data_IF_843857531114
#
_entry.id   IF_843857531114
#
_cell.length_a   1.000
_cell.length_b   1.000
_cell.length_c   1.000
_cell.angle_alpha   90.00
_cell.angle_beta   90.00
_cell.angle_gamma   90.00
#
_symmetry.space_group_name_H-M   'P 1'
#
loop_
_entity.id
_entity.type
_entity.pdbx_description
1 polymer ?
#
# COMPACT_ATOMS: atom_id res chain seq x y z
N UNK A 1 19.44 5.01 40.09
CA UNK A 1 19.32 5.29 39.16
C UNK A 1 18.06 5.30 38.47
N UNK A 2 17.81 6.26 38.02
CA UNK A 2 16.43 6.51 37.14
C UNK A 2 16.37 5.73 35.71
N UNK A 3 15.74 4.72 36.04
CA UNK A 3 15.30 3.68 34.33
C UNK A 3 13.74 4.36 34.02
N UNK A 4 13.98 5.14 33.14
CA UNK A 4 12.49 5.75 32.37
C UNK A 4 12.18 4.51 31.40
N UNK A 5 11.02 4.12 32.11
CA UNK A 5 10.43 2.82 31.09
C UNK A 5 9.44 4.06 30.73
N UNK A 6 9.24 4.31 29.22
CA UNK A 6 8.67 5.04 28.62
C UNK A 6 7.26 4.12 28.37
N UNK A 7 5.72 3.80 28.42
CA UNK A 7 5.07 3.19 28.47
C UNK A 7 4.44 3.80 27.22
N UNK A 8 4.20 2.60 26.20
CA UNK A 8 3.84 3.00 24.80
C UNK A 8 2.65 3.81 25.04
N UNK A 9 2.40 4.83 24.48
CA UNK A 9 0.88 5.50 24.66
C UNK A 9 -0.19 5.07 23.38
N UNK A 10 -1.35 4.85 23.86
CA UNK A 10 -2.16 4.42 22.91
C UNK A 10 -2.21 5.21 21.66
N UNK A 11 -2.40 4.69 20.43
CA UNK A 11 -1.96 5.40 19.04
C UNK A 11 -3.15 6.43 19.09
N UNK A 12 -2.18 7.78 19.24
CA UNK A 12 -3.36 9.04 18.99
C UNK A 12 -3.04 9.06 17.52
N UNK A 13 -4.28 8.73 16.40
CA UNK A 13 -4.62 9.57 15.17
C UNK A 13 -3.92 11.01 15.55
N UNK A 14 -2.75 10.99 14.53
CA UNK A 14 -1.97 12.57 14.00
C UNK A 14 -2.62 12.89 13.15
N UNK A 15 -2.98 14.46 12.97
CA UNK A 15 -3.70 14.96 11.84
C UNK A 15 -2.59 15.11 11.07
N UNK A 16 -2.37 14.79 9.84
CA UNK A 16 -1.28 14.99 9.23
C UNK A 16 -0.32 13.48 8.73
N UNK A 17 -0.86 12.29 9.34
CA UNK A 17 -0.38 10.82 8.99
C UNK A 17 -0.23 10.60 7.48
N UNK A 18 -0.91 10.63 6.84
CA UNK A 18 -1.54 10.28 5.88
C UNK A 18 -1.13 11.51 4.83
N UNK A 19 0.03 11.60 3.65
CA UNK A 19 0.05 12.52 2.63
C UNK A 19 -0.47 12.31 1.84
N UNK A 20 -1.35 13.15 1.10
CA UNK A 20 -2.16 13.15 -0.23
C UNK A 20 -1.60 13.16 -1.43
N UNK A 21 -1.74 11.76 -2.46
CA UNK A 21 -0.90 11.80 -3.38
C UNK A 21 -1.41 12.33 -4.38
N UNK A 22 -2.44 11.72 -5.04
CA UNK A 22 -3.61 12.41 -6.09
C UNK A 22 -5.40 11.84 -6.18
N UNK A 23 -6.28 12.22 -6.63
CA UNK A 23 -7.29 11.46 -6.57
C UNK A 23 -6.74 10.57 -7.71
N UNK A 24 -7.74 9.63 -7.12
CA UNK A 24 -8.34 7.91 -7.83
C UNK A 24 -9.98 8.34 -8.23
N UNK A 25 -9.79 8.16 -9.67
CA UNK A 25 -11.21 8.30 -10.51
C UNK A 25 -12.02 7.15 -10.46
N UNK A 26 -13.06 6.87 -10.98
CA UNK A 26 -13.82 5.48 -11.44
C UNK A 26 -13.35 5.12 -12.61
N UNK A 27 -12.35 3.84 -12.49
CA UNK A 27 -11.68 2.87 -13.28
C UNK A 27 -10.12 2.71 -13.14
N UNK A 28 -10.16 3.54 -12.25
CA UNK A 28 -8.31 3.68 -12.03
C UNK A 28 -7.64 2.69 -11.13
N UNK A 29 -8.89 1.99 -10.22
CA UNK A 29 -8.87 0.77 -9.34
C UNK A 29 -10.49 0.79 -9.10
N UNK A 30 -10.92 -0.40 -7.86
CA UNK A 30 -12.27 -0.57 -7.79
C UNK A 30 -12.97 0.30 -6.76
N UNK A 31 -12.17 1.54 -6.27
CA UNK A 31 -12.70 2.59 -5.69
C UNK A 31 -12.10 3.67 -5.50
N UNK A 32 -13.32 4.62 -5.84
CA UNK A 32 -12.91 6.22 -6.55
C UNK A 32 -12.21 7.42 -4.42
N UNK A 33 -11.37 8.17 -4.69
CA UNK A 33 -11.08 8.72 -3.80
C UNK A 33 -10.04 9.38 -3.64
N UNK A 34 -8.91 9.85 -2.55
CA UNK A 34 -7.62 10.22 -2.66
C UNK A 34 -6.83 9.02 -2.13
N UNK A 35 -5.38 8.92 -2.93
CA UNK A 35 -4.52 8.27 -2.59
C UNK A 35 -3.81 8.83 -1.93
N UNK A 36 -3.36 8.30 -0.80
CA UNK A 36 -2.81 8.77 0.15
C UNK A 36 -1.54 7.83 0.54
N UNK A 37 -0.69 8.27 1.28
CA UNK A 37 0.68 7.38 2.06
C UNK A 37 0.17 6.87 2.83
N UNK A 38 0.66 5.34 3.24
CA UNK A 38 0.16 4.48 4.68
C UNK A 38 1.31 3.63 5.22
N UNK A 39 1.92 4.23 5.86
CA UNK A 39 3.30 3.65 6.33
C UNK A 39 3.99 3.74 4.86
N UNK A 40 5.02 2.70 4.93
CA UNK A 40 6.05 2.40 3.59
C UNK A 40 5.23 2.10 2.07
N UNK A 41 3.71 2.06 2.46
CA UNK A 41 2.94 1.93 1.53
C UNK A 41 1.98 2.81 0.97
N UNK A 42 0.23 2.84 -0.22
CA UNK A 42 -0.18 3.44 -0.73
C UNK A 42 -1.56 3.03 -0.30
N UNK A 43 -2.64 3.86 -0.16
CA UNK A 43 -3.38 3.52 0.52
C UNK A 43 -4.78 4.31 -0.10
N UNK A 44 -5.80 4.10 -0.46
CA UNK A 44 -7.19 4.37 -0.84
C UNK A 44 -8.12 5.10 -0.16
N UNK A 45 -8.50 6.57 0.41
CA UNK A 45 -8.68 7.13 1.47
C UNK A 45 -10.48 8.03 1.04
N UNK A 46 -11.09 6.77 1.12
CA UNK A 46 -12.67 6.91 1.04
C UNK A 46 -13.43 7.75 2.16
N UNK A 47 -14.43 8.19 2.06
CA UNK A 47 -15.72 8.59 2.74
C UNK A 47 -16.26 7.38 3.29
N UNK A 48 -16.66 7.15 4.46
CA UNK A 48 -17.29 5.96 5.07
C UNK A 48 -18.61 5.83 4.52
N UNK A 49 -19.31 7.10 4.28
CA UNK A 49 -20.41 7.28 3.87
C UNK A 49 -20.33 6.52 2.11
N UNK A 50 -19.66 6.99 1.83
CA UNK A 50 -19.96 6.00 0.35
C UNK A 50 -19.70 4.43 0.24
N UNK A 51 -19.13 3.94 1.18
CA UNK A 51 -19.00 3.06 1.44
C UNK A 51 -20.34 1.75 2.34
N UNK A 52 -21.48 2.94 2.52
CA UNK A 52 -22.57 2.31 3.04
C UNK A 52 -23.01 0.82 2.16
N UNK A 53 -23.05 -0.37 2.94
CA UNK A 53 -23.53 -1.52 2.66
C UNK A 53 -22.82 -2.42 1.98
N UNK A 54 -21.34 -2.09 1.87
CA UNK A 54 -20.42 -2.94 1.37
C UNK A 54 -19.76 -3.51 2.01
N UNK A 55 -19.49 -5.29 1.23
CA UNK A 55 -19.55 -6.18 1.82
C UNK A 55 -18.04 -6.18 2.44
N UNK A 56 -17.23 -5.63 1.96
CA UNK A 56 -16.24 -5.59 2.64
C UNK A 56 -14.93 -5.52 4.31
N UNK A 57 -16.67 -4.54 4.81
CA UNK A 57 -16.14 -4.16 6.16
C UNK A 57 -15.92 -5.18 7.36
N UNK A 58 -16.10 -6.83 6.57
CA UNK A 58 -16.24 -8.10 7.46
C UNK A 58 -15.12 -8.36 7.69
N UNK A 59 -14.28 -8.25 7.06
CA UNK A 59 -12.68 -8.56 6.30
C UNK A 59 -11.33 -7.56 6.44
N UNK A 60 -11.82 -7.02 7.42
CA UNK A 60 -10.14 -6.25 8.03
C UNK A 60 -9.45 -7.13 8.47
N UNK A 61 -7.79 -7.21 8.38
CA UNK A 61 -6.95 -8.21 8.82
C UNK A 61 -7.28 -9.32 7.88
N UNK A 62 -8.08 -9.39 6.66
CA UNK A 62 -7.28 -10.89 5.62
C UNK A 62 -6.60 -10.28 4.90
N UNK A 63 -5.86 -11.50 4.23
CA UNK A 63 -4.63 -11.20 3.12
C UNK A 63 -5.18 -11.08 1.63
N UNK A 64 -6.05 -11.91 1.35
CA UNK A 64 -6.65 -11.86 -0.01
C UNK A 64 -7.88 -11.46 -0.20
N UNK A 65 -8.88 -11.63 0.99
CA UNK A 65 -10.35 -10.39 0.29
C UNK A 65 -10.05 -8.86 1.28
N UNK A 66 -10.48 -8.23 0.30
CA UNK A 66 -10.67 -6.99 0.52
C UNK A 66 -11.20 -6.02 1.72
N UNK A 67 -10.48 -5.74 3.02
CA UNK A 67 -11.53 -5.07 3.71
C UNK A 67 -10.85 -3.89 4.03
N UNK A 68 -11.23 -2.96 4.97
CA UNK A 68 -11.00 -1.98 5.80
C UNK A 68 -9.17 -1.89 6.16
N UNK A 69 -8.44 -0.96 6.20
CA UNK A 69 -6.72 -1.12 6.45
C UNK A 69 -6.90 -0.30 7.59
N UNK A 70 -7.67 0.77 7.89
CA UNK A 70 -7.74 1.40 9.14
C UNK A 70 -8.91 2.86 8.81
N UNK A 71 -9.15 3.43 9.67
CA UNK A 71 -10.50 4.39 9.98
C UNK A 71 -9.63 5.95 10.15
N UNK A 72 -9.34 6.66 9.51
CA UNK A 72 -9.09 7.92 10.06
C UNK A 72 -10.39 8.77 10.71
N UNK A 73 -10.45 9.41 11.89
CA UNK A 73 -11.61 10.50 12.21
C UNK A 73 -12.06 11.90 11.25
N UNK A 74 -12.64 12.32 11.19
CA UNK A 74 -13.04 13.63 10.93
C UNK A 74 -14.05 14.65 11.55
N UNK A 75 -13.65 15.62 11.98
CA UNK A 75 -14.27 16.37 12.36
C UNK A 75 -16.34 16.19 11.87
N UNK A 76 -16.30 16.38 11.00
CA UNK A 76 -18.01 15.86 10.20
C UNK A 76 -17.94 14.37 9.74
N UNK A 77 -17.48 13.49 9.84
CA UNK A 77 -17.24 11.81 9.08
C UNK A 77 -16.21 10.88 9.41
N UNK A 78 -15.54 9.95 8.76
CA UNK A 78 -14.96 8.82 8.72
C UNK A 78 -14.32 8.52 7.03
N UNK A 79 -13.14 8.44 7.33
CA UNK A 79 -12.52 8.36 6.27
C UNK A 79 -12.16 6.85 6.37
N UNK A 80 -11.80 5.70 5.43
CA UNK A 80 -11.42 4.55 5.66
C UNK A 80 -10.24 4.04 4.81
N UNK A 81 -9.35 3.86 4.98
CA UNK A 81 -8.37 3.72 4.24
C UNK A 81 -8.35 1.85 3.90
N UNK A 82 -8.59 1.45 2.50
CA UNK A 82 -8.82 0.89 1.80
C UNK A 82 -7.15 0.25 1.01
N UNK A 83 -7.17 -1.03 0.31
CA UNK A 83 -6.06 -1.56 -0.57
C UNK A 83 -5.95 -0.99 -2.20
N UNK A 84 -4.55 0.00 -2.31
CA UNK A 84 -4.50 0.42 -3.51
C UNK A 84 -4.16 -1.10 -4.20
N UNK A 85 -5.56 -0.89 -5.25
CA UNK A 85 -5.69 -2.29 -6.54
C UNK A 85 -5.60 -1.35 -7.81
N UNK A 86 -4.42 -1.70 -8.46
CA UNK A 86 -4.14 -1.11 -9.70
C UNK A 86 -4.75 -1.42 -11.30
N UNK A 87 -5.48 -2.57 -10.95
CA UNK A 87 -5.84 -3.52 -11.99
C UNK A 87 -6.19 -4.60 -11.41
N UNK A 88 -7.37 -5.53 -12.84
CA UNK A 88 -8.35 -6.78 -12.69
C UNK A 88 -7.05 -8.00 -12.79
N UNK A 89 -7.06 -8.95 -11.80
CA UNK A 89 -6.26 -10.12 -12.40
C UNK A 89 -6.74 -10.34 -13.77
N UNK A 90 -7.89 -10.54 -14.01
CA UNK A 90 -8.67 -11.07 -15.63
C UNK A 90 -8.05 -10.09 -16.39
N UNK A 91 -7.73 -8.51 -16.51
CA UNK A 91 -7.08 -7.71 -17.21
C UNK A 91 -5.66 -8.75 -17.29
N UNK A 92 -4.76 -8.50 -16.46
CA UNK A 92 -3.15 -8.87 -16.18
C UNK A 92 -3.35 -10.04 -17.45
N UNK A 93 -4.21 -11.06 -16.65
CA UNK A 93 -4.11 -12.21 -17.77
C UNK A 93 -4.30 -12.15 -19.40
N UNK A 94 -5.55 -11.25 -19.22
CA UNK A 94 -5.82 -10.88 -20.94
C UNK A 94 -4.51 -10.30 -22.19
N UNK A 95 -3.66 -9.57 -20.76
CA UNK A 95 -2.46 -8.63 -21.82
C UNK A 95 -1.36 -9.59 -21.84
N UNK A 96 -0.83 -10.43 -20.63
CA UNK A 96 -0.04 -11.37 -20.85
C UNK A 96 -0.27 -12.13 -22.10
N UNK A 97 -1.22 -12.78 -22.41
CA UNK A 97 -1.84 -13.73 -23.44
C UNK A 97 -1.58 -13.23 -24.66
N UNK A 98 -2.27 -11.31 -24.54
CA UNK A 98 -2.07 -11.04 -26.16
C UNK A 98 -0.27 -10.80 -26.29
N UNK A 99 0.43 -10.35 -25.52
CA UNK A 99 1.90 -10.10 -25.56
C UNK A 99 2.62 -11.62 -25.87
N UNK A 100 1.92 -13.14 -25.71
CA UNK A 100 2.57 -14.33 -26.10
C UNK A 100 3.24 -14.61 -24.53
N UNK A 101 3.30 -13.60 -23.55
CA UNK A 101 4.26 -13.78 -22.38
C UNK A 101 3.79 -14.95 -21.17
N UNK A 102 3.99 -16.11 -21.14
CA UNK A 102 3.28 -17.08 -19.98
C UNK A 102 3.71 -16.39 -18.47
N UNK A 103 2.73 -16.83 -18.07
CA UNK A 103 3.22 -16.75 -16.55
C UNK A 103 4.26 -18.19 -16.11
N UNK A 104 5.24 -18.19 -15.02
CA UNK A 104 6.60 -18.69 -15.03
C UNK A 104 6.00 -19.81 -13.52
N UNK A 105 6.23 -21.23 -13.58
CA UNK A 105 5.50 -21.76 -12.18
C UNK A 105 5.16 -21.21 -11.21
N UNK A 106 6.13 -20.34 -10.47
CA UNK A 106 6.36 -19.79 -9.52
C UNK A 106 4.82 -18.83 -9.34
N UNK A 107 4.96 -18.12 -10.42
CA UNK A 107 3.91 -17.21 -10.50
C UNK A 107 2.50 -18.12 -10.80
N UNK A 108 2.27 -19.16 -11.15
CA UNK A 108 1.15 -19.92 -11.07
C UNK A 108 0.67 -20.29 -10.07
N UNK A 109 1.85 -20.59 -8.80
CA UNK A 109 1.64 -21.18 -7.75
C UNK A 109 0.99 -19.98 -6.80
N UNK A 110 1.63 -19.04 -7.02
CA UNK A 110 1.22 -17.58 -6.21
C UNK A 110 -0.24 -17.21 -6.76
N UNK A 111 -0.38 -17.23 -7.26
CA UNK A 111 -1.76 -16.45 -7.75
C UNK A 111 -2.48 -17.64 -7.69
N UNK A 112 -2.48 -19.13 -7.81
CA UNK A 112 -3.82 -20.01 -7.27
C UNK A 112 -4.12 -19.94 -6.32
N UNK A 113 -2.55 -19.70 -5.41
CA UNK A 113 -2.72 -20.27 -3.67
C UNK A 113 -3.22 -18.99 -3.19
N UNK A 114 -3.05 -17.52 -3.70
CA UNK A 114 -3.87 -16.53 -3.47
C UNK A 114 -5.21 -16.48 -3.44
N UNK A 115 -5.59 -17.21 -4.47
CA UNK A 115 -7.23 -17.15 -5.03
C UNK A 115 -7.70 -18.40 -4.39
N UNK A 116 -7.22 -19.39 -3.98
CA UNK A 116 -7.60 -20.34 -2.93
C UNK A 116 -7.88 -19.69 -1.64
N UNK A 117 -7.16 -19.24 -1.15
CA UNK A 117 -6.85 -18.70 0.07
C UNK A 117 -8.25 -17.63 0.55
N UNK A 118 -8.04 -16.59 -0.66
CA UNK A 118 -9.15 -15.61 -0.61
C UNK A 118 -10.97 -16.34 -0.50
N UNK A 119 -10.68 -17.73 -1.36
CA UNK A 119 -12.11 -18.05 -1.20
C UNK A 119 -12.24 -18.68 0.18
N UNK A 120 -11.12 -19.30 0.88
CA UNK A 120 -11.35 -19.76 2.28
C UNK A 120 -11.87 -18.54 3.21
N UNK A 121 -11.11 -17.49 2.92
CA UNK A 121 -11.18 -16.40 3.67
C UNK A 121 -12.53 -15.70 3.67
N UNK A 122 -13.09 -15.91 2.77
CA UNK A 122 -14.76 -15.82 2.44
C UNK A 122 -15.77 -16.54 3.21
N UNK A 123 -14.72 -17.80 3.25
CA UNK A 123 -15.62 -18.44 4.16
C UNK A 123 -17.04 -19.59 3.59
N UNK A 124 -18.26 -19.34 4.10
CA UNK A 124 -19.52 -20.24 3.81
C UNK A 124 -20.44 -18.84 2.99
N UNK A 125 -19.74 -17.50 3.17
CA UNK A 125 -20.44 -16.33 2.17
C UNK A 125 -20.76 -16.82 0.91
N UNK A 126 -21.82 -17.78 0.78
CA UNK A 126 -22.30 -18.02 -0.67
C UNK A 126 -23.18 -16.86 -1.41
N UNK A 127 -23.07 -15.35 -0.85
CA UNK A 127 -23.68 -14.63 -1.79
C UNK A 127 -22.15 -13.34 -1.65
N UNK A 128 -21.61 -13.76 -1.57
CA UNK A 128 -20.19 -13.26 -1.66
C UNK A 128 -19.85 -12.69 -3.54
N UNK A 129 -20.05 -11.23 -3.98
CA UNK A 129 -20.16 -10.70 -5.04
C UNK A 129 -18.69 -9.59 -5.21
N UNK A 130 -18.53 -9.93 -6.45
CA UNK A 130 -17.07 -8.95 -6.23
C UNK A 130 -16.44 -9.44 -7.92
N UNK A 131 -15.14 -8.65 -7.63
CA UNK A 131 -13.94 -8.98 -8.29
C UNK A 131 -12.50 -9.29 -8.42
N UNK A 132 -12.03 -10.29 -8.64
CA UNK A 132 -9.71 -10.28 -8.33
C UNK A 132 -9.50 -9.12 -8.87
N UNK A 133 -8.41 -8.43 -8.34
CA UNK A 133 -7.69 -7.42 -8.87
C UNK A 133 -6.42 -7.72 -7.95
N UNK A 134 -5.04 -7.07 -8.57
CA UNK A 134 -4.04 -7.04 -8.43
C UNK A 134 -3.94 -6.01 -7.40
N UNK A 135 -2.78 -5.66 -6.03
CA UNK A 135 -2.46 -4.48 -5.61
C UNK A 135 -1.42 -3.97 -6.25
N UNK A 136 -0.70 -2.96 -5.80
CA UNK A 136 0.32 -2.30 -6.72
C UNK A 136 1.84 -3.50 -6.46
N UNK A 137 1.88 -4.12 -5.19
CA UNK A 137 2.55 -5.14 -5.05
C UNK A 137 2.80 -6.37 -5.77
N UNK A 138 1.49 -6.40 -6.78
CA UNK A 138 0.73 -7.41 -7.30
C UNK A 138 0.52 -8.81 -6.66
N UNK A 139 0.02 -8.48 -5.53
CA UNK A 139 -0.76 -9.51 -4.17
C UNK A 139 -2.47 -9.62 -4.83
N UNK A 140 -2.87 -10.69 -5.17
CA UNK A 140 -4.35 -10.99 -5.49
C UNK A 140 -5.56 -10.78 -4.48
N UNK A 141 -6.14 -10.06 -4.68
CA UNK A 141 -6.98 -9.31 -3.64
C UNK A 141 -8.53 -9.26 -4.29
N UNK A 142 -9.57 -10.24 -3.72
CA UNK A 142 -11.21 -10.32 -4.11
C UNK A 142 -11.32 -8.89 -3.47
N UNK A 143 -12.23 -7.97 -4.49
CA UNK A 143 -12.94 -6.87 -3.73
C UNK A 143 -14.40 -6.92 -3.76
N UNK A 144 -15.44 -6.66 -3.01
CA UNK A 144 -16.84 -6.94 -2.94
C UNK A 144 -16.79 -5.35 -3.92
N UNK A 145 -18.04 -6.05 -4.71
CA UNK A 145 -19.01 -4.61 -5.26
C UNK A 145 -19.75 -5.57 -6.25
N UNK A 146 -20.64 -4.35 -6.56
CA UNK A 146 -22.01 -4.71 -7.51
C UNK A 146 -22.18 -5.48 -9.08
N UNK A 147 -20.91 -5.19 -9.57
CA UNK A 147 -20.70 -5.08 -11.28
C UNK A 147 -19.92 -6.62 -11.08
N UNK A 148 -19.91 -7.62 -9.78
CA UNK A 148 -18.81 -8.53 -9.54
C UNK A 148 -19.72 -9.82 -9.87
N UNK A 149 -19.01 -10.73 -9.82
CA UNK A 149 -19.76 -12.46 -10.53
C UNK A 149 -19.44 -13.02 -8.81
N UNK A 150 -20.20 -14.17 -8.35
CA UNK A 150 -20.19 -14.74 -7.31
C UNK A 150 -18.76 -15.74 -7.06
N UNK A 151 -17.89 -15.17 -5.89
CA UNK A 151 -16.59 -15.33 -5.99
C UNK A 151 -15.85 -16.39 -5.88
N UNK A 152 -16.82 -17.74 -5.89
CA UNK A 152 -15.97 -19.22 -6.50
C UNK A 152 -16.00 -19.01 -7.96
N UNK A 153 -17.46 -18.07 -8.53
CA UNK A 153 -17.23 -19.03 -10.04
C UNK A 153 -16.70 -18.04 -10.90
N UNK A 154 -16.08 -17.00 -9.88
CA UNK A 154 -15.27 -15.65 -10.71
C UNK A 154 -13.59 -16.36 -10.62
N UNK A 155 -13.32 -16.94 -9.10
CA UNK A 155 -12.21 -18.03 -9.18
C UNK A 155 -11.97 -18.94 -10.34
N UNK A 156 -12.94 -19.85 -10.71
CA UNK A 156 -12.93 -21.17 -11.28
C UNK A 156 -12.69 -20.71 -12.82
N UNK A 157 -13.22 -19.31 -13.20
CA UNK A 157 -13.13 -19.24 -14.24
C UNK A 157 -11.70 -17.99 -14.50
N UNK A 158 -10.79 -17.65 -13.57
CA UNK A 158 -9.55 -17.58 -13.60
C UNK A 158 -8.62 -18.53 -13.74
N UNK A 159 -9.02 -19.65 -13.24
CA UNK A 159 -8.14 -20.93 -13.00
C UNK A 159 -8.37 -21.51 -14.36
N UNK A 160 -9.47 -21.93 -15.18
CA UNK A 160 -9.28 -22.09 -16.75
C UNK A 160 -8.73 -21.15 -17.11
N UNK A 161 -8.03 -19.96 -17.14
CA UNK A 161 -7.47 -19.16 -17.73
C UNK A 161 -5.62 -19.10 -17.51
N UNK A 162 -5.53 -19.97 -16.48
CA UNK A 162 -3.93 -20.17 -15.74
C UNK A 162 -3.83 -21.90 -16.40
N UNK A 163 -4.90 -22.60 -16.73
CA UNK A 163 -4.15 -23.81 -17.13
C UNK A 163 -3.34 -23.51 -18.31
N UNK A 164 -3.63 -22.60 -19.53
CA UNK A 164 -2.70 -22.47 -20.50
C UNK A 164 -0.84 -22.54 -19.96
N UNK A 165 -0.87 -21.90 -18.80
CA UNK A 165 0.31 -21.33 -18.49
C UNK A 165 0.92 -22.98 -17.48
N UNK A 166 0.56 -23.83 -17.46
CA UNK A 166 1.00 -24.88 -16.42
C UNK A 166 2.06 -25.63 -17.58
N UNK A 167 3.08 -25.79 -16.55
CA UNK A 167 4.67 -25.93 -16.96
C UNK A 167 4.58 -27.58 -17.53
N UNK A 168 3.69 -28.62 -16.76
CA UNK A 168 3.71 -29.61 -17.21
C UNK A 168 2.05 -30.23 -16.87
N UNK A 169 1.96 -31.40 -17.17
CA UNK A 169 1.03 -32.17 -17.24
C UNK A 169 0.05 -32.85 -15.48
N UNK A 170 1.19 -32.54 -14.78
CA UNK A 170 0.55 -32.98 -13.40
C UNK A 170 0.04 -31.49 -12.96
N UNK A 171 0.51 -30.68 -13.04
CA UNK A 171 0.57 -28.94 -12.50
C UNK A 171 -1.15 -28.59 -13.50
N UNK A 172 -1.29 -28.52 -14.59
CA UNK A 172 -2.26 -28.69 -15.46
C UNK A 172 -3.67 -29.62 -15.01
N UNK A 173 -3.99 -30.42 -14.30
CA UNK A 173 -4.55 -31.66 -14.14
C UNK A 173 -4.66 -30.52 -12.61
N UNK A 174 -4.38 -30.51 -11.74
CA UNK A 174 -4.37 -29.44 -10.11
C UNK A 174 -5.12 -28.98 -10.73
N UNK A 175 -5.08 -27.88 -11.81
CA UNK A 175 -5.90 -26.44 -11.76
C UNK A 175 -7.02 -27.31 -12.37
N UNK A 176 -7.57 -28.05 -13.29
CA UNK A 176 -8.06 -28.56 -13.69
C UNK A 176 -9.39 -29.52 -12.71
N UNK A 177 -8.32 -29.96 -11.70
CA UNK A 177 -9.34 -30.56 -10.98
C UNK A 177 -10.32 -29.38 -9.41
N UNK A 178 -9.22 -28.25 -9.23
CA UNK A 178 -9.22 -27.08 -8.51
C UNK A 178 -10.65 -26.45 -9.25
N UNK A 179 -10.63 -25.85 -9.98
CA UNK A 179 -11.49 -25.52 -10.85
C UNK A 179 -12.78 -26.03 -11.45
N UNK A 180 -12.53 -27.48 -11.46
CA UNK A 180 -14.24 -28.51 -11.41
C UNK A 180 -14.70 -27.80 -10.16
N UNK A 181 -13.64 -28.18 -8.96
CA UNK A 181 -14.11 -28.05 -7.23
C UNK A 181 -15.00 -26.79 -7.07
N UNK A 182 -14.53 -25.93 -7.59
CA UNK A 182 -14.37 -24.03 -7.41
C UNK A 182 -15.99 -24.34 -7.86
N UNK A 183 -16.79 -24.91 -9.13
CA UNK A 183 -17.82 -24.60 -9.74
C UNK A 183 -18.83 -25.62 -8.52
N UNK A 184 -18.55 -26.43 -7.81
CA UNK A 184 -19.30 -26.78 -6.53
C UNK A 184 -19.87 -26.36 -5.96
N UNK A 185 -21.10 -26.16 -5.29
CA UNK A 185 -21.26 -25.08 -4.23
C UNK A 185 -20.37 -25.74 -3.04
N UNK A 186 -20.15 -26.95 -2.44
CA UNK A 186 -19.29 -27.19 -1.39
C UNK A 186 -17.92 -28.51 -1.79
N UNK A 187 -16.76 -27.78 -1.70
CA UNK A 187 -15.65 -28.93 -1.30
C UNK A 187 -15.53 -28.61 0.05
N UNK A 188 -14.39 -29.95 0.04
CA UNK A 188 -13.74 -29.90 1.85
C UNK A 188 -12.62 -29.03 1.93
N UNK A 189 -12.71 -28.04 2.73
CA UNK A 189 -11.57 -27.29 2.77
C UNK A 189 -10.08 -28.00 3.19
N UNK A 190 -9.72 -29.35 3.53
CA UNK A 190 -9.06 -29.92 3.31
C UNK A 190 -8.46 -30.08 1.96
N UNK A 191 -9.19 -30.52 0.87
CA UNK A 191 -9.41 -29.95 -0.27
C UNK A 191 -7.84 -28.90 -1.15
N UNK A 192 -8.64 -27.93 -0.56
CA UNK A 192 -8.10 -26.73 -0.72
C UNK A 192 -5.97 -26.41 -0.42
N UNK A 193 -6.12 -27.30 1.05
CA UNK A 193 -4.73 -27.38 1.98
C UNK A 193 -3.79 -28.43 0.84
N UNK A 194 -4.51 -29.46 0.78
CA UNK A 194 -4.38 -30.49 -0.27
C UNK A 194 -3.66 -29.56 -1.62
N UNK A 195 -4.35 -28.80 -2.44
CA UNK A 195 -4.11 -28.53 -3.55
C UNK A 195 -2.80 -27.23 -3.47
N UNK A 196 -3.16 -25.96 -2.12
CA UNK A 196 -1.52 -25.29 -1.83
C UNK A 196 -0.44 -26.24 -2.18
N UNK A 197 -0.48 -27.24 -1.26
CA UNK A 197 0.60 -27.78 -0.86
C UNK A 197 1.34 -29.02 -1.91
N UNK A 198 0.11 -29.58 -3.15
CA UNK A 198 0.60 -29.76 -4.52
C UNK A 198 1.68 -29.05 -5.03
N UNK A 199 0.91 -27.86 -5.66
CA UNK A 199 1.30 -26.46 -6.12
C UNK A 199 2.84 -26.71 -5.76
N UNK A 200 3.06 -25.88 -4.01
CA UNK A 200 4.45 -25.50 -3.53
C UNK A 200 5.45 -26.48 -3.82
N UNK A 201 4.78 -27.94 -3.90
CA UNK A 201 5.64 -28.98 -4.15
C UNK A 201 6.13 -28.35 -5.49
N UNK A 202 5.75 -28.25 -6.35
CA UNK A 202 5.60 -28.36 -7.73
C UNK A 202 6.96 -26.89 -8.34
N UNK A 203 6.39 -26.23 -7.80
CA UNK A 203 7.14 -24.68 -7.73
C UNK A 203 7.25 -23.86 -6.52
N UNK A 204 8.13 -23.41 -6.10
CA UNK A 204 8.78 -22.32 -5.03
C UNK A 204 7.52 -20.94 -5.75
N UNK A 205 7.13 -20.44 -4.95
CA UNK A 205 6.31 -19.01 -5.28
C UNK A 205 7.12 -17.83 -5.90
N UNK A 206 6.63 -17.41 -6.64
CA UNK A 206 7.26 -16.14 -7.25
C UNK A 206 6.65 -15.08 -7.23
N UNK A 207 6.70 -13.72 -6.93
CA UNK A 207 5.98 -12.46 -7.33
C UNK A 207 5.67 -12.62 -8.44
N UNK A 208 4.12 -11.70 -8.81
CA UNK A 208 3.69 -12.09 -10.25
C UNK A 208 4.25 -10.46 -11.43
N UNK A 209 4.74 -10.23 -12.20
CA UNK A 209 5.44 -9.68 -12.87
C UNK A 209 5.05 -8.84 -13.05
N UNK A 210 4.24 -7.72 -12.89
CA UNK A 210 3.29 -6.65 -13.15
C UNK A 210 4.23 -5.83 -14.59
N UNK A 211 5.11 -5.46 -14.13
CA UNK A 211 6.21 -4.94 -14.80
C UNK A 211 6.23 -4.62 -16.05
N UNK A 212 6.38 -6.11 -16.61
CA UNK A 212 6.05 -6.28 -18.45
C UNK A 212 4.87 -5.74 -18.72
N UNK A 213 4.04 -5.53 -18.09
CA UNK A 213 3.44 -4.58 -19.39
C UNK A 213 2.53 -3.45 -18.12
N UNK A 214 3.18 -2.29 -18.00
CA UNK A 214 3.16 -1.33 -16.93
C UNK A 214 3.20 -0.79 -18.19
N UNK A 215 2.62 0.58 -18.77
CA UNK A 215 2.65 1.33 -20.40
C UNK A 215 4.30 1.71 -20.30
N UNK A 216 5.00 1.37 -20.63
CA UNK A 216 6.81 1.86 -21.31
C UNK A 216 6.60 3.47 -20.94
N UNK A 217 7.32 3.55 -19.85
CA UNK A 217 7.79 5.43 -19.70
C UNK A 217 8.23 5.91 -20.88
N UNK A 218 7.64 6.92 -21.35
CA UNK A 218 7.64 7.59 -22.35
C UNK A 218 8.88 7.88 -23.01
N UNK A 219 10.04 7.37 -21.97
CA UNK A 219 11.41 7.56 -22.94
C UNK A 219 12.14 6.89 -23.90
N UNK A 220 11.18 5.78 -23.78
CA UNK A 220 11.90 4.56 -24.82
C UNK A 220 11.22 4.38 -26.51
N UNK A 221 9.95 5.12 -26.25
CA UNK A 221 9.11 4.90 -27.82
C UNK A 221 9.51 6.31 -28.74
N UNK A 222 10.42 5.63 -29.51
CA UNK A 222 10.73 6.39 -30.91
C UNK A 222 9.72 6.75 -31.26
N UNK A 223 9.66 8.01 -31.91
CA UNK A 223 8.40 8.29 -32.69
C UNK A 223 8.49 7.53 -33.99
N UNK A 224 7.11 7.03 -34.59
CA UNK A 224 6.56 6.44 -35.44
C UNK A 224 5.50 7.41 -35.67
N UNK A 225 6.10 8.39 -36.63
CA UNK A 225 4.74 9.14 -37.33
C UNK A 225 3.62 8.27 -37.96
N UNK A 226 2.60 8.25 -37.36
CA UNK A 226 0.88 7.56 -37.71
C UNK A 226 0.64 8.65 -38.24
N UNK A 227 -0.16 8.54 -39.24
CA UNK A 227 -0.99 8.81 -40.96
C UNK A 227 -1.86 9.11 -40.20
N UNK A 228 -2.49 10.20 -40.08
CA UNK A 228 -4.09 10.83 -39.72
C UNK A 228 -5.10 10.25 -40.31
N UNK A 229 -6.15 9.89 -39.81
CA UNK A 229 -7.24 9.25 -40.87
C UNK A 229 -8.40 9.99 -39.96
N UNK A 230 -9.42 10.87 -40.98
CA UNK A 230 -10.63 11.46 -40.70
C UNK A 230 -11.53 10.52 -39.60
N UNK A 231 -12.18 10.81 -38.83
CA UNK A 231 -13.14 10.04 -37.66
C UNK A 231 -14.60 11.17 -38.32
N UNK A 232 -15.82 10.41 -38.63
CA UNK A 232 -17.34 11.19 -38.78
C UNK A 232 -17.92 10.70 -37.21
N UNK A 233 -18.60 11.61 -37.01
CA UNK A 233 -19.12 12.06 -35.63
C UNK A 233 -20.24 11.14 -35.65
N UNK A 234 -20.07 10.48 -34.24
CA UNK A 234 -21.31 9.43 -33.49
C UNK A 234 -22.07 10.49 -32.41
N UNK A 235 -23.38 11.15 -32.15
CA UNK A 235 -23.38 11.88 -31.35
C UNK A 235 -24.07 11.14 -29.89
N UNK A 236 -23.48 11.42 -28.97
CA UNK A 236 -23.89 11.04 -27.44
C UNK A 236 -25.30 11.85 -26.84
N UNK A 237 -26.33 10.94 -26.55
CA UNK A 237 -27.31 10.87 -25.29
C UNK A 237 -27.12 11.43 -24.09
N UNK A 238 -27.90 12.36 -23.71
CA UNK A 238 -27.21 12.80 -22.60
C UNK A 238 -28.83 12.24 -21.37
N UNK A 239 -28.23 11.97 -20.64
CA UNK A 239 -29.42 11.31 -18.95
C UNK A 239 -29.55 12.73 -18.02
N UNK A 240 -30.35 12.88 -17.46
CA UNK A 240 -31.27 14.14 -16.72
C UNK A 240 -30.76 13.44 -15.10
N UNK A 241 -30.43 14.20 -14.09
CA UNK A 241 -31.05 14.31 -12.90
C UNK A 241 -32.09 14.02 -12.24
N UNK A 242 -32.31 13.23 -11.08
CA UNK A 242 -33.58 13.34 -9.95
C UNK A 242 -33.44 13.33 -8.62
N UNK A 243 -33.92 14.22 -8.38
CA UNK A 243 -33.66 14.53 -6.61
C UNK A 243 -35.00 13.57 -6.61
N UNK A 244 -34.93 13.03 -5.05
CA UNK A 244 -35.69 13.52 -4.07
C UNK A 244 -35.48 12.62 -2.76
N UNK A 245 -35.37 13.34 -1.81
CA UNK A 245 -36.04 13.51 -0.55
C UNK A 245 -36.40 12.38 0.26
N UNK A 246 -36.58 11.64 1.14
CA UNK A 246 -37.28 10.61 2.24
C UNK A 246 -36.09 11.08 3.35
N UNK A 247 -36.67 11.00 4.75
CA UNK A 247 -36.47 10.32 6.30
C UNK A 247 -37.31 10.34 7.03
N UNK A 248 -36.76 9.25 7.71
CA UNK A 248 -37.60 8.70 8.96
C UNK A 248 -38.44 7.51 8.23
N UNK A 249 -38.26 5.79 8.41
CA UNK A 249 -38.84 5.28 9.90
C UNK A 249 -37.91 3.66 9.27
N UNK A 250 -37.62 3.01 10.52
CA UNK A 250 -38.09 2.93 11.39
C UNK A 250 -37.33 2.01 12.33
N UNK A 251 -37.28 2.77 14.17
CA UNK A 251 -36.09 1.58 14.89
C UNK A 251 -36.99 0.57 15.68
N UNK A 252 -36.71 -0.57 14.53
CA UNK A 252 -37.13 -1.77 15.60
C UNK A 252 -36.46 -2.85 14.64
N UNK A 253 -35.50 -2.68 13.81
CA UNK A 253 -34.94 -3.98 13.02
C UNK A 253 -33.83 -4.35 13.46
N UNK A 254 -33.23 -3.45 14.67
CA UNK A 254 -31.87 -3.22 15.51
C UNK A 254 -32.33 -4.19 16.52
N UNK A 255 -33.29 -5.19 17.04
CA UNK A 255 -33.06 -6.06 18.46
C UNK A 255 -33.43 -7.74 17.94
N UNK A 256 -33.04 -7.87 16.53
CA UNK A 256 -33.71 -9.35 16.26
C UNK A 256 -31.71 -9.49 16.08
N UNK A 257 -30.81 -9.45 15.49
CA UNK A 257 -29.73 -9.25 15.02
C UNK A 257 -28.65 -9.46 16.63
N UNK A 258 -29.17 -8.87 17.41
CA UNK A 258 -28.40 -8.85 19.07
C UNK A 258 -28.56 -10.53 19.29
N UNK A 259 -29.73 -11.63 19.29
CA UNK A 259 -29.63 -12.65 19.90
C UNK A 259 -28.66 -14.23 19.26
N UNK A 260 -28.22 -13.18 18.16
CA UNK A 260 -27.61 -14.61 17.13
C UNK A 260 -26.01 -14.31 17.87
N UNK A 261 -25.63 -12.94 17.81
CA UNK A 261 -24.20 -12.82 18.04
C UNK A 261 -23.50 -13.61 19.32
N UNK A 262 -24.85 -13.80 20.00
CA UNK A 262 -24.09 -14.78 21.70
C UNK A 262 -24.11 -16.22 21.67
N UNK A 263 -24.48 -16.75 20.06
CA UNK A 263 -23.66 -18.09 20.31
C UNK A 263 -22.40 -18.53 19.78
N UNK A 264 -22.20 -17.41 19.14
CA UNK A 264 -21.03 -17.55 17.71
C UNK A 264 -19.54 -17.34 18.47
N UNK A 265 -19.37 -16.68 20.08
CA UNK A 265 -18.93 -15.80 20.67
C UNK A 265 -18.67 -17.18 21.64
N UNK A 266 -19.42 -17.85 21.86
CA UNK A 266 -18.94 -19.10 22.75
C UNK A 266 -18.42 -20.21 22.25
N UNK A 267 -18.30 -20.63 21.25
CA UNK A 267 -17.84 -21.53 20.38
C UNK A 267 -16.09 -21.21 20.45
N UNK A 268 -15.63 -20.12 20.03
CA UNK A 268 -14.32 -19.63 19.70
C UNK A 268 -13.38 -19.59 21.38
N UNK A 269 -14.65 -19.22 21.83
CA UNK A 269 -13.54 -19.47 23.89
C UNK A 269 -13.45 -21.09 24.38
N UNK A 270 -14.14 -21.30 23.62
CA UNK A 270 -14.42 -23.55 23.69
C UNK A 270 -13.10 -23.90 23.27
N UNK A 271 -12.74 -23.88 21.99
CA UNK A 271 -11.79 -24.18 21.11
C UNK A 271 -10.35 -23.87 21.54
N UNK A 272 -10.09 -22.82 22.77
CA UNK A 272 -8.76 -21.88 22.75
C UNK A 272 -8.26 -23.12 24.31
N UNK A 273 -9.53 -23.44 24.57
CA UNK A 273 -8.91 -24.25 25.86
C UNK A 273 -8.49 -25.81 25.59
N UNK A 274 -8.95 -26.15 24.53
CA UNK A 274 -8.97 -27.90 24.18
C UNK A 274 -7.61 -28.28 23.82
N UNK A 275 -7.04 -27.23 23.54
CA UNK A 275 -5.41 -27.49 23.07
C UNK A 275 -4.22 -27.91 23.95
N UNK A 276 -4.52 -28.13 24.91
CA UNK A 276 -4.12 -28.53 25.59
C UNK A 276 -3.74 -29.80 26.96
N UNK A 277 -3.59 -30.50 26.56
CA UNK A 277 -4.44 -32.07 27.54
C UNK A 277 -2.82 -33.32 26.72
N UNK A 278 -1.83 -33.32 27.95
CA UNK A 278 -0.81 -34.56 27.81
C UNK A 278 -1.40 -35.96 27.39
N UNK A 279 -1.19 -36.67 26.72
CA UNK A 279 -1.78 -37.71 25.94
C UNK A 279 -0.86 -38.96 26.77
N UNK A 280 -1.43 -39.47 27.77
CA UNK A 280 -0.93 -40.33 28.65
C UNK A 280 -1.61 -42.03 28.57
N UNK A 281 -1.29 -42.76 28.59
CA UNK A 281 -1.33 -44.52 28.40
C UNK A 281 -2.23 -45.07 29.20
N UNK A 282 -3.48 -45.76 28.88
CA UNK A 282 -4.64 -46.49 29.21
C UNK A 282 -4.12 -47.69 30.61
N UNK A 283 -4.35 -47.02 31.54
CA UNK A 283 -4.86 -48.09 32.59
C UNK A 283 -6.14 -48.02 33.30
N UNK A 284 -7.15 -49.10 33.79
CA UNK A 284 -8.13 -48.93 34.23
C UNK A 284 -8.26 -48.58 35.87
N UNK A 285 -9.39 -48.16 36.57
CA UNK A 285 -10.31 -48.43 37.31
C UNK A 285 -11.36 -47.23 37.54
N UNK A 286 -12.20 -47.56 38.41
CA UNK A 286 -13.49 -47.18 38.80
C UNK A 286 -13.76 -46.40 39.94
N UNK A 287 -14.83 -45.73 39.39
CA UNK A 287 -15.73 -44.32 40.51
C UNK A 287 -14.65 -43.52 41.50
N UNK A 288 -15.08 -42.31 41.96
CA UNK A 288 -16.94 -41.98 42.38
C UNK A 288 -17.17 -40.36 42.02
N UNK A 289 -18.56 -40.25 41.93
CA UNK A 289 -18.90 -38.88 41.79
C UNK A 289 -19.16 -37.95 42.65
N UNK A 290 -19.25 -36.28 42.15
CA UNK A 290 -19.74 -35.37 43.15
C UNK A 290 -19.12 -34.05 43.39
N UNK A 291 -19.13 -32.92 43.41
CA UNK A 291 -19.66 -31.97 42.30
C UNK A 291 -18.93 -30.30 41.98
N UNK A 292 -17.88 -30.04 41.34
CA UNK A 292 -17.81 -28.50 41.32
C UNK A 292 -18.10 -27.60 40.52
N UNK A 293 -19.55 -27.63 40.73
CA UNK A 293 -20.27 -26.58 40.27
C UNK A 293 -20.18 -25.06 41.46
N UNK A 294 -19.77 -25.04 42.28
CA UNK A 294 -19.72 -23.94 43.39
C UNK A 294 -18.83 -22.30 43.42
N UNK A 295 -17.74 -22.59 42.35
CA UNK A 295 -16.51 -21.80 42.19
C UNK A 295 -16.90 -20.52 41.22
N UNK A 296 -17.45 -21.00 40.44
CA UNK A 296 -18.12 -20.13 38.90
C UNK A 296 -19.06 -18.78 39.84
N UNK A 297 -19.18 -19.18 40.40
CA UNK A 297 -20.40 -18.09 41.08
C UNK A 297 -20.02 -17.14 42.05
N UNK A 298 -18.37 -17.24 42.47
CA UNK A 298 -17.67 -16.01 42.87
C UNK A 298 -17.04 -15.46 41.86
N UNK A 299 -16.80 -15.84 40.33
CA UNK A 299 -16.02 -15.00 39.96
C UNK A 299 -17.33 -14.12 39.23
N UNK A 300 -18.04 -13.77 38.57
CA UNK A 300 -19.03 -13.24 38.67
C UNK A 300 -19.48 -11.69 39.19
N UNK A 301 -19.15 -11.88 40.45
CA UNK A 301 -19.37 -10.87 41.00
C UNK A 301 -18.18 -9.83 41.61
N UNK A 302 -16.90 -10.62 41.15
CA UNK A 302 -16.10 -9.55 41.05
C UNK A 302 -16.11 -8.44 40.32
N UNK A 303 -16.31 -9.40 38.35
CA UNK A 303 -16.55 -8.31 37.58
C UNK A 303 -17.74 -7.10 37.48
N UNK A 304 -18.72 -7.70 38.15
CA UNK A 304 -19.82 -6.64 38.69
C UNK A 304 -19.40 -5.66 39.36
N UNK A 305 -18.67 -5.70 40.19
CA UNK A 305 -18.41 -4.46 41.28
C UNK A 305 -16.64 -3.80 40.45
N UNK A 306 -15.94 -4.44 39.53
CA UNK A 306 -15.16 -3.48 38.71
C UNK A 306 -16.09 -2.99 37.51
N UNK A 307 -17.22 -3.46 36.78
CA UNK A 307 -17.62 -1.97 36.32
C UNK A 307 -18.54 -1.13 36.76
N UNK A 308 -18.89 -1.51 38.25
CA UNK A 308 -19.74 -0.55 38.83
C UNK A 308 -19.12 0.60 38.96
N UNK A 309 -17.68 0.11 39.99
CA UNK A 309 -16.93 1.27 40.12
C UNK A 309 -16.43 2.21 38.87
N UNK A 310 -16.04 1.54 37.83
CA UNK A 310 -15.47 2.19 36.93
C UNK A 310 -16.32 3.42 35.67
N UNK A 311 -17.50 3.42 36.30
CA UNK A 311 -18.93 3.79 36.05
C UNK A 311 -18.91 5.10 36.68
N UNK A 312 -18.45 5.28 37.95
CA UNK A 312 -18.41 6.46 38.66
C UNK A 312 -17.48 6.71 39.48
N UNK A 313 -16.64 7.76 39.07
CA UNK A 313 -15.75 8.42 39.57
C UNK A 313 -15.64 9.78 38.36
N UNK A 314 -15.46 10.85 39.13
CA UNK A 314 -15.54 12.00 38.56
C UNK A 314 -13.86 12.28 38.61
N UNK A 315 -13.27 13.58 38.01
CA UNK A 315 -12.28 14.21 38.05
C UNK A 315 -11.55 14.45 39.39
N UNK A 316 -10.16 14.58 39.44
CA UNK A 316 -9.48 14.79 40.23
C UNK A 316 -8.14 14.24 41.20
N UNK A 317 -6.80 14.86 40.16
CA UNK A 317 -5.44 14.98 40.53
C UNK A 317 -5.12 14.35 41.71
N UNK A 318 -3.85 13.76 41.10
CA UNK A 318 -2.21 13.67 42.25
C UNK A 318 -2.05 12.26 43.03
N UNK A 319 -0.77 12.00 42.53
CA UNK A 319 0.40 11.73 43.82
C UNK A 319 0.26 10.13 43.87
N UNK A 320 1.29 9.17 43.38
CA UNK A 320 2.57 8.76 43.87
C UNK A 320 2.19 8.02 44.96
N UNK A 321 2.40 6.34 45.10
CA UNK A 321 3.75 5.26 45.76
C UNK A 321 4.30 4.41 45.15
N UNK A 322 5.42 3.99 45.07
CA UNK A 322 6.54 2.92 44.65
C UNK A 322 6.36 1.52 45.88
N UNK A 323 6.79 0.54 45.24
CA UNK A 323 7.48 -0.20 45.68
C UNK A 323 8.26 -1.46 45.24
N UNK A 324 9.91 -1.79 45.50
CA UNK A 324 10.48 -2.14 44.67
C UNK A 324 11.29 -3.32 45.30
N UNK A 325 12.15 -4.93 44.79
CA UNK A 325 12.81 -5.61 45.17
C UNK A 325 14.01 -5.88 43.89
N UNK A 326 15.12 -6.35 44.98
CA UNK A 326 16.55 -6.29 44.10
C UNK A 326 17.42 -7.36 44.36
N UNK A 327 17.72 -7.89 43.38
CA UNK A 327 19.30 -8.96 43.46
C UNK A 327 19.37 -9.48 41.71
N UNK A 328 20.77 -9.64 41.71
CA UNK A 328 22.02 -9.31 41.91
C UNK A 328 23.33 -9.82 41.06
N UNK A 329 24.41 -9.50 41.56
CA UNK A 329 25.73 -9.43 40.64
C UNK A 329 26.60 -10.39 41.19
N UNK A 330 27.35 -11.07 39.83
CA UNK A 330 28.22 -11.39 40.13
C UNK A 330 28.55 -12.09 38.47
N UNK A 331 30.21 -12.20 38.05
CA UNK A 331 31.97 -11.31 38.39
C UNK A 331 32.75 -11.68 37.07
N UNK A 332 33.88 -11.19 36.78
CA UNK A 332 34.91 -11.20 35.73
C UNK A 332 35.74 -12.03 35.84
N UNK A 333 36.43 -12.48 34.67
CA UNK A 333 37.53 -13.06 34.30
C UNK A 333 37.51 -12.40 32.92
N UNK A 334 39.32 -12.81 32.68
CA UNK A 334 39.96 -11.91 31.96
C UNK A 334 41.50 -12.11 31.30
N UNK A 335 42.45 -11.18 30.71
CA UNK A 335 43.77 -11.99 30.36
C UNK A 335 43.49 -12.26 29.07
N UNK A 336 44.86 -11.67 27.81
CA UNK A 336 45.74 -10.93 28.05
C UNK A 336 46.19 -10.68 26.54
N UNK A 337 46.75 -9.79 26.05
CA UNK A 337 47.74 -9.30 25.24
C UNK A 337 48.43 -9.82 24.02
N UNK A 338 48.98 -9.73 22.91
CA UNK A 338 50.78 -9.21 22.67
C UNK A 338 50.14 -8.80 21.08
N UNK A 339 50.88 -7.80 20.88
CA UNK A 339 51.47 -7.03 19.24
C UNK A 339 52.27 -7.92 18.04
N UNK A 340 51.87 -7.54 17.01
CA UNK A 340 53.04 -7.77 15.89
C UNK A 340 52.31 -7.64 14.44
N UNK A 341 53.12 -6.68 13.95
CA UNK A 341 53.38 -6.15 12.46
C UNK A 341 54.51 -5.44 12.34
N UNK A 342 55.12 -5.35 11.28
CA UNK A 342 55.13 -5.17 9.78
C UNK A 342 55.97 -6.27 8.41
N UNK A 343 55.79 -5.55 7.01
CA UNK A 343 56.54 -5.63 6.56
C UNK A 343 56.01 -7.03 5.26
N UNK A 344 56.18 -6.88 3.74
CA UNK A 344 56.24 -5.68 2.80
C UNK A 344 56.33 -6.22 1.49
N UNK A 345 56.24 -5.49 0.56
CA UNK A 345 56.87 -5.83 -0.54
C UNK A 345 55.52 -6.22 -1.70
N UNK A 346 55.09 -5.08 -2.65
CA UNK A 346 54.17 -4.84 -3.66
C UNK A 346 55.28 -5.45 -5.34
N UNK A 347 54.50 -5.48 -6.46
CA UNK A 347 55.26 -4.66 -7.24
C UNK A 347 53.75 -4.29 -8.39
N UNK A 348 54.07 -3.24 -9.22
CA UNK A 348 53.43 -2.69 -10.19
C UNK A 348 53.07 -3.10 -11.60
N UNK A 349 52.31 -2.60 -11.81
CA UNK A 349 52.18 -2.58 -13.27
C UNK A 349 50.94 -1.72 -14.18
N UNK A 350 50.98 -1.17 -14.85
CA UNK A 350 50.78 0.71 -15.43
C UNK A 350 50.17 0.18 -16.81
N UNK A 351 49.85 1.81 -17.53
CA UNK A 351 49.44 1.87 -18.56
C UNK A 351 48.43 1.68 -19.76
N UNK A 352 47.79 2.17 -19.97
CA UNK A 352 47.58 4.24 -20.11
C UNK A 352 46.20 4.78 -20.56
N UNK A 353 46.23 5.96 -20.06
CA UNK A 353 45.07 6.30 -20.92
C UNK A 353 45.35 7.34 -22.00
N UNK A 354 44.14 7.74 -22.74
CA UNK A 354 44.04 8.53 -24.04
C UNK A 354 42.93 9.83 -23.45
N UNK A 355 43.92 11.11 -24.10
CA UNK A 355 43.01 12.00 -23.44
C UNK A 355 41.70 12.81 -24.30
N UNK A 356 41.11 13.58 -24.57
CA UNK A 356 40.36 14.66 -24.86
C UNK A 356 40.58 15.10 -26.73
N UNK A 357 39.25 15.40 -27.65
CA UNK A 357 39.34 16.24 -28.24
C UNK A 357 38.54 16.92 -28.65
N UNK A 358 38.68 18.54 -28.33
CA UNK A 358 37.69 19.58 -28.52
C UNK A 358 37.57 20.02 -30.36
N UNK A 359 36.41 19.43 -30.42
CA UNK A 359 35.83 20.81 -32.01
C UNK A 359 34.59 20.50 -31.77
N UNK A 360 33.92 22.46 -31.59
CA UNK A 360 32.95 22.94 -31.68
C UNK A 360 31.88 22.76 -32.72
N UNK A 361 30.80 22.30 -32.58
CA UNK A 361 30.04 21.86 -33.11
C UNK A 361 28.89 22.95 -33.48
N UNK A 362 28.57 24.14 -34.11
CA UNK A 362 27.58 25.33 -33.95
C UNK A 362 26.17 24.65 -34.07
N UNK A 363 25.33 25.07 -33.32
CA UNK A 363 23.99 24.67 -33.18
C UNK A 363 23.14 26.16 -33.84
N UNK A 364 22.21 25.37 -34.75
CA UNK A 364 21.68 26.07 -35.07
C UNK A 364 19.99 26.94 -34.83
N UNK A 365 20.45 28.13 -35.24
CA UNK A 365 19.37 29.02 -34.26
C UNK A 365 17.92 28.75 -34.33
N UNK A 366 17.10 28.66 -33.30
CA UNK A 366 15.80 28.19 -33.04
C UNK A 366 14.56 28.89 -33.65
N UNK A 367 14.13 28.23 -34.38
CA UNK A 367 12.55 28.62 -35.11
C UNK A 367 11.74 29.46 -33.85
N UNK A 368 11.31 30.89 -34.36
CA UNK A 368 10.35 31.01 -33.12
C UNK A 368 8.73 30.48 -33.55
N UNK A 369 8.13 29.48 -32.40
CA UNK A 369 7.08 28.44 -32.46
C UNK A 369 7.44 27.04 -31.77
N UNK A 370 8.87 26.71 -31.27
CA UNK A 370 8.86 25.69 -30.53
C UNK A 370 8.36 25.72 -29.04
N UNK A 371 7.68 25.16 -28.75
CA UNK A 371 6.94 25.32 -27.56
C UNK A 371 8.20 24.52 -26.30
N UNK A 372 8.47 25.58 -25.63
CA UNK A 372 9.73 25.69 -24.50
C UNK A 372 9.57 24.01 -23.57
N UNK A 373 11.09 23.14 -23.70
CA UNK A 373 10.87 22.46 -23.02
C UNK A 373 11.18 22.78 -21.34
N UNK A 374 10.52 21.95 -20.68
CA UNK A 374 10.67 22.32 -19.63
C UNK A 374 12.59 22.61 -18.45
N UNK A 375 13.44 21.85 -19.21
CA UNK A 375 14.64 21.81 -18.88
C UNK A 375 14.77 23.14 -19.14
N UNK A 376 14.75 23.51 -20.52
CA UNK A 376 14.98 24.99 -20.69
C UNK A 376 14.49 26.21 -20.10
N UNK A 377 13.70 25.98 -19.86
CA UNK A 377 12.89 26.83 -18.53
C UNK A 377 13.15 26.95 -17.29
N UNK A 378 13.53 26.10 -16.72
CA UNK A 378 13.74 26.24 -15.30
C UNK A 378 15.08 27.24 -15.04
N UNK A 379 16.30 27.12 -15.67
CA UNK A 379 17.25 28.15 -15.19
C UNK A 379 16.62 29.59 -15.41
N UNK A 380 15.83 29.97 -16.09
CA UNK A 380 15.15 31.35 -16.12
C UNK A 380 14.28 31.39 -15.18
N UNK A 381 13.69 30.59 -14.44
CA UNK A 381 12.72 30.14 -13.21
C UNK A 381 13.40 30.36 -12.02
N UNK A 382 14.67 29.70 -12.19
CA UNK A 382 15.54 30.19 -10.97
C UNK A 382 16.38 31.50 -10.85
N UNK A 383 16.67 31.78 -11.82
CA UNK A 383 17.09 33.28 -11.67
C UNK A 383 15.61 34.81 -11.29
N UNK A 384 14.08 34.30 -12.07
CA UNK A 384 13.27 35.25 -11.70
C UNK A 384 13.17 35.22 -10.18
N UNK A 385 13.22 33.62 -9.78
CA UNK A 385 12.71 33.70 -7.92
C UNK A 385 13.98 34.14 -7.19
N UNK A 386 15.32 34.06 -7.45
CA UNK A 386 15.90 34.87 -6.87
C UNK A 386 15.84 36.28 -6.95
N UNK A 387 15.65 37.06 -8.33
CA UNK A 387 15.13 38.42 -8.41
C UNK A 387 14.11 38.42 -7.31
N UNK A 388 12.75 38.04 -7.43
CA UNK A 388 11.55 38.22 -6.54
C UNK A 388 12.11 38.16 -4.93
N UNK A 389 13.13 37.26 -4.80
CA UNK A 389 13.61 37.11 -3.31
C UNK A 389 14.59 38.15 -3.23
N UNK A 390 14.81 38.84 -3.83
CA UNK A 390 16.16 40.08 -3.86
C UNK A 390 15.68 41.15 -3.30
N UNK A 391 14.30 41.62 -3.88
CA UNK A 391 13.04 42.55 -4.15
C UNK A 391 12.19 42.50 -2.52
N UNK A 392 12.61 41.47 -2.03
CA UNK A 392 11.12 41.52 -0.67
C UNK A 392 10.18 41.03 -0.90
N UNK A 393 9.94 40.24 -2.50
CA UNK A 393 8.15 40.21 -2.91
C UNK A 393 7.46 38.93 -2.51
N UNK A 394 6.74 38.49 -1.75
CA UNK A 394 5.85 37.47 -1.51
C UNK A 394 5.16 36.48 -2.25
N UNK A 395 5.07 37.38 -3.26
CA UNK A 395 4.53 36.54 -4.46
C UNK A 395 5.28 36.70 -6.14
N UNK A 396 5.88 35.41 -6.70
CA UNK A 396 6.93 35.76 -7.78
C UNK A 396 5.63 34.89 -9.12
N UNK A 397 4.89 36.26 -9.85
CA UNK A 397 4.41 34.97 -10.64
C UNK A 397 4.79 35.12 -12.07
N UNK A 398 5.47 35.76 -12.07
CA UNK A 398 6.56 35.43 -13.50
C UNK A 398 7.23 33.87 -13.38
N UNK A 399 7.15 33.09 -12.22
CA UNK A 399 7.88 31.66 -12.33
C UNK A 399 7.36 31.06 -11.03
N UNK A 400 6.14 31.49 -10.28
CA UNK A 400 5.38 30.42 -9.42
C UNK A 400 4.23 30.60 -9.95
N UNK A 401 3.30 29.41 -9.53
CA UNK A 401 2.38 29.32 -9.48
C UNK A 401 1.39 30.14 -8.34
N UNK A 402 -0.11 30.57 -9.09
CA UNK A 402 -0.68 31.58 -8.18
C UNK A 402 -1.04 31.35 -6.90
N UNK A 403 -0.86 29.84 -6.36
CA UNK A 403 -1.38 29.12 -5.52
C UNK A 403 0.11 29.19 -4.22
N UNK A 404 1.31 29.09 -4.63
CA UNK A 404 2.51 28.91 -3.54
C UNK A 404 3.06 30.56 -3.25
N UNK A 405 3.87 30.55 -2.05
CA UNK A 405 4.46 31.62 -1.54
C UNK A 405 5.69 31.74 -1.69
N UNK A 406 6.79 33.05 -2.37
CA UNK A 406 7.61 32.85 -3.09
C UNK A 406 8.96 32.49 -1.65
N UNK A 407 9.60 31.34 -2.20
CA UNK A 407 10.70 30.72 -1.36
C UNK A 407 11.32 31.43 -0.68
N UNK A 408 11.88 31.32 0.88
CA UNK A 408 12.88 32.14 1.43
C UNK A 408 14.60 31.47 1.66
N UNK A 409 14.61 30.74 1.34
CA UNK A 409 15.46 29.49 1.41
C UNK A 409 15.96 28.13 0.28
N UNK A 410 17.08 27.59 0.69
CA UNK A 410 17.34 26.24 -0.56
C UNK A 410 18.27 26.68 -1.62
N UNK A 411 18.20 25.70 -1.76
CA UNK A 411 19.17 25.96 -3.21
C UNK A 411 18.18 26.35 -4.37
N UNK A 412 17.28 26.57 -4.55
CA UNK A 412 16.03 27.43 -5.44
C UNK A 412 16.21 28.99 -5.57
N UNK A 413 16.63 29.19 -4.05
CA UNK A 413 16.69 31.05 -4.09
C UNK A 413 18.06 31.49 -4.91
N UNK A 414 18.89 30.49 -5.02
CA UNK A 414 20.65 30.58 -5.29
C UNK A 414 20.80 30.82 -7.05
N UNK A 415 19.93 30.90 -7.66
CA UNK A 415 19.40 31.07 -9.10
C UNK A 415 20.08 29.83 -9.83
N UNK A 416 20.43 30.41 -11.64
CA UNK A 416 20.70 28.90 -12.06
C UNK A 416 22.19 28.72 -11.94
N UNK A 417 22.68 29.91 -11.17
CA UNK A 417 24.43 29.13 -11.09
C UNK A 417 24.72 28.81 -9.39
N UNK A 418 23.69 28.65 -8.74
CA UNK A 418 23.80 28.04 -7.74
C UNK A 418 23.59 25.99 -7.64
N UNK A 419 23.39 25.73 -8.38
CA UNK A 419 23.21 24.26 -8.32
C UNK A 419 22.81 23.85 -9.83
N UNK A 420 23.61 22.31 -9.86
CA UNK A 420 23.11 21.39 -10.94
C UNK A 420 21.77 21.02 -10.50
N UNK A 421 21.61 21.02 -12.45
CA UNK A 421 19.96 20.48 -12.80
C UNK A 421 20.06 19.44 -13.06
N UNK A 422 18.90 18.33 -12.50
CA UNK A 422 18.56 16.88 -13.15
C UNK A 422 17.29 16.83 -13.03
N UNK A 423 16.91 15.98 -14.70
CA UNK A 423 15.63 15.93 -14.63
C UNK A 423 15.01 14.67 -14.28
N UNK A 424 13.98 14.78 -13.30
CA UNK A 424 13.91 13.23 -12.52
C UNK A 424 12.46 12.61 -13.07
N UNK A 425 11.77 12.99 -13.55
CA UNK A 425 10.87 13.27 -14.25
C UNK A 425 10.12 13.61 -15.32
N UNK A 426 8.94 13.45 -16.69
CA UNK A 426 8.08 14.62 -16.89
C UNK A 426 6.84 13.96 -17.29
N UNK A 427 6.05 14.47 -17.53
CA UNK A 427 4.74 13.99 -17.63
C UNK A 427 3.90 15.10 -18.13
N UNK A 428 4.75 16.16 -19.33
CA UNK A 428 4.10 16.60 -20.39
C UNK A 428 3.42 18.35 -19.83
N UNK A 429 2.88 18.45 -19.03
CA UNK A 429 2.50 19.57 -18.11
C UNK A 429 2.97 19.95 -16.79
N UNK A 430 3.32 18.35 -16.17
CA UNK A 430 4.21 19.00 -15.24
C UNK A 430 5.46 17.90 -15.32
N UNK A 431 6.84 18.97 -14.76
CA UNK A 431 8.06 18.25 -14.66
C UNK A 431 8.61 17.94 -13.42
N UNK A 432 9.17 17.32 -12.79
CA UNK A 432 9.92 17.02 -11.46
C UNK A 432 11.50 17.10 -11.91
N UNK A 433 12.17 17.98 -11.16
CA UNK A 433 13.58 18.10 -11.14
C UNK A 433 13.90 18.25 -9.95
N UNK A 434 15.65 17.86 -9.88
CA UNK A 434 16.45 17.62 -8.86
C UNK A 434 17.43 18.90 -8.77
N UNK A 435 17.72 20.01 -8.09
CA UNK A 435 18.27 20.77 -7.90
C UNK A 435 19.77 20.21 -6.76
N UNK A 436 20.73 19.71 -7.07
CA UNK A 436 21.77 19.35 -6.36
C UNK A 436 23.17 21.01 -6.21
N UNK A 437 23.38 20.84 -5.28
CA UNK A 437 24.96 21.77 -4.33
C UNK A 437 25.76 21.42 -5.37
N UNK A 438 26.07 22.83 -6.09
CA UNK A 438 27.74 22.76 -7.13
C UNK A 438 28.85 22.58 -6.43
N UNK A 439 28.76 23.12 -5.20
CA UNK A 439 29.96 23.11 -4.22
C UNK A 439 29.56 22.58 -3.11
N UNK A 440 29.83 21.47 -2.87
CA UNK A 440 29.50 20.07 -1.76
C UNK A 440 30.65 20.66 -0.32
N UNK A 441 31.40 21.74 0.05
CA UNK A 441 31.49 22.18 0.87
C UNK A 441 30.65 22.76 1.77
N UNK A 442 29.33 23.49 1.12
CA UNK A 442 28.17 23.94 1.78
C UNK A 442 27.34 22.61 1.82
N UNK A 443 26.66 21.99 3.20
CA UNK A 443 26.19 21.11 3.36
C UNK A 443 24.77 21.17 3.39
N UNK A 444 24.14 22.54 1.62
CA UNK A 444 22.99 22.29 1.63
C UNK A 444 21.72 20.71 1.10
N UNK A 445 20.96 19.89 1.59
CA UNK A 445 20.25 19.28 1.02
C UNK A 445 19.88 19.84 -0.48
N UNK A 446 19.96 18.42 -1.28
CA UNK A 446 19.43 18.32 -2.62
C UNK A 446 17.72 18.73 -2.35
N UNK A 447 17.46 19.53 -3.37
CA UNK A 447 16.12 19.98 -3.83
C UNK A 447 15.22 19.05 -5.15
N UNK A 448 13.95 19.17 -4.58
CA UNK A 448 12.89 18.70 -5.57
C UNK A 448 12.18 20.23 -6.17
N UNK A 449 12.18 20.42 -7.07
CA UNK A 449 11.62 21.35 -7.78
C UNK A 449 10.61 20.71 -8.73
N UNK A 450 9.12 20.99 -8.68
CA UNK A 450 7.75 20.79 -9.36
C UNK A 450 7.33 21.46 -9.89
N UNK A 451 7.81 21.37 -11.50
CA UNK A 451 7.58 22.55 -12.26
C UNK A 451 5.85 21.94 -13.09
N UNK A 452 4.78 23.04 -13.27
CA UNK A 452 3.75 22.80 -14.04
C UNK A 452 3.78 23.59 -15.10
N UNK A 453 2.69 23.60 -15.83
CA UNK A 453 2.71 24.69 -17.22
C UNK A 453 1.02 25.10 -17.75
N UNK A 454 0.93 26.02 -16.96
CA UNK A 454 -0.59 26.15 -17.29
C UNK A 454 -0.41 27.63 -18.30
N UNK A 455 -1.80 27.50 -19.01
CA UNK A 455 -1.67 28.70 -20.27
C UNK A 455 -0.50 28.67 -21.12
N UNK A 456 0.23 27.40 -21.14
CA UNK A 456 1.74 27.25 -21.62
C UNK A 456 2.64 27.67 -21.32
N UNK A 457 2.82 28.10 -19.98
CA UNK A 457 4.01 28.74 -19.52
C UNK A 457 4.11 27.83 -18.55
N UNK A 458 6.09 27.79 -18.18
CA UNK A 458 6.33 26.94 -17.31
C UNK A 458 6.44 27.40 -16.03
N UNK A 459 5.86 27.07 -14.95
CA UNK A 459 5.88 27.72 -13.43
C UNK A 459 6.52 26.51 -12.75
N UNK A 460 7.10 27.35 -11.34
CA UNK A 460 7.24 25.81 -9.86
C UNK A 460 6.44 26.47 -9.47
N UNK A 461 5.52 24.92 -9.12
CA UNK A 461 4.52 24.58 -8.27
C UNK A 461 4.74 24.32 -6.59
N UNK A 462 5.82 23.75 -6.66
CA UNK A 462 6.35 23.32 -5.39
C UNK A 462 7.54 22.78 -5.37
N UNK A 463 8.29 23.06 -4.36
CA UNK A 463 9.18 22.78 -4.10
C UNK A 463 9.75 22.18 -2.67
N UNK A 464 10.56 21.04 -2.46
CA UNK A 464 11.10 20.38 -0.86
C UNK A 464 12.56 19.70 -1.02
N UNK A 465 12.87 19.89 0.07
CA UNK A 465 14.01 18.75 0.35
C UNK A 465 14.01 17.59 0.07
N UNK A 466 15.17 16.72 -0.46
CA UNK A 466 15.44 15.62 -0.17
C UNK A 466 15.62 15.13 1.11
N UNK A 467 15.17 14.41 1.86
CA UNK A 467 15.91 14.02 3.16
C UNK A 467 16.41 13.00 3.15
N UNK A 468 17.89 13.11 3.86
CA UNK A 468 18.82 12.12 4.00
C UNK A 468 17.80 11.34 5.27
N UNK A 469 18.08 9.93 5.28
CA UNK A 469 17.96 8.91 5.73
C UNK A 469 18.93 8.21 6.37
N UNK A 470 19.29 8.30 7.44
CA UNK A 470 20.39 7.62 8.35
C UNK A 470 20.37 6.39 7.65
N UNK A 471 21.73 6.00 7.05
CA UNK A 471 22.15 4.37 6.66
C UNK A 471 22.48 3.39 8.17
#
# INVERSE_FOLDING_TARGET
>A
MTSTDTPTAPGVLVPGAHRLIRAVESGDGPFTGALVSHGDDVAVCVDAADLAGWGGWRYSGCEHVCGVLDVRRRSDGHDMLLPWCTQRVEAFLGRRRTADVLLAPGEVTTLVASLLRGVGELGDDVAAQGDWWLTGDGRPLFVHGEDGGAARVRTAALIDRVIPHAADRATARILTEIGAALREPRHHRDDDARWEHELLSSAAPRPLRTDVFAPERAASVATRKTVRVPTEGVSRPRSRSTERRGVREGLLAAMTVMRERARSSLERFARTRAADRPTGPIGAERSVRHPHRRSLVLAATVAAVVLGVGLMWPEGHAEEAAQTVDAGRAVRADSAIVDGDPSEVAPSSTVPEPAPSDEPSESPEPSPGATEDAVSALPRLLEAIAGCVHDGSETCPDAIVAEMITPTDGLIIQGAQGSEVSLVDDYGDVTVMRLSPLDAEFAQPEQMVVLERPESEWLVRDVYDVAHQPG
#
